data_IF_565483177357
#
_entry.id   IF_565483177357
#
_cell.length_a   1.000
_cell.length_b   1.000
_cell.length_c   1.000
_cell.angle_alpha   90.00
_cell.angle_beta   90.00
_cell.angle_gamma   90.00
#
_symmetry.space_group_name_H-M   'P 1'
#
loop_
_entity.id
_entity.type
_entity.pdbx_description
1 polymer ?
#
# COMPACT_ATOMS: atom_id res chain seq x y z
N UNK A 1 23.14 25.59 -0.96
CA UNK A 1 24.08 25.29 -2.13
C UNK A 1 25.23 24.82 -1.54
N UNK A 2 25.23 23.62 -1.60
CA UNK A 2 26.29 23.09 -1.81
C UNK A 2 26.42 21.36 -2.25
N UNK A 3 27.48 21.36 -2.93
CA UNK A 3 26.83 19.64 -4.16
C UNK A 3 27.62 18.79 -3.24
N UNK A 4 26.85 17.62 -3.93
CA UNK A 4 27.19 16.19 -3.64
C UNK A 4 27.93 15.48 -5.16
N UNK A 5 29.30 14.93 -4.68
CA UNK A 5 29.74 14.37 -6.02
C UNK A 5 28.82 13.18 -6.51
N UNK A 6 28.75 14.34 -8.40
CA UNK A 6 28.14 13.41 -9.10
C UNK A 6 29.24 12.37 -9.76
N UNK A 7 29.25 10.73 -9.38
CA UNK A 7 30.52 10.33 -10.30
C UNK A 7 29.65 9.75 -11.29
N UNK A 8 30.24 10.72 -12.04
CA UNK A 8 30.34 10.32 -13.67
C UNK A 8 31.47 9.67 -14.39
N UNK A 9 31.27 8.25 -13.96
CA UNK A 9 32.82 7.12 -14.69
C UNK A 9 31.66 6.25 -15.70
N UNK A 10 30.80 6.65 -16.15
CA UNK A 10 30.45 5.88 -17.74
C UNK A 10 28.94 6.46 -17.84
N UNK A 11 28.94 7.32 -18.66
CA UNK A 11 27.57 8.14 -19.42
C UNK A 11 26.57 7.52 -19.27
N UNK A 12 26.02 7.44 -18.44
CA UNK A 12 24.63 7.15 -17.74
C UNK A 12 24.08 7.46 -16.79
N UNK A 13 23.10 7.92 -16.44
CA UNK A 13 22.34 8.51 -15.36
C UNK A 13 21.77 7.63 -14.53
N UNK A 14 23.11 7.16 -13.59
CA UNK A 14 22.65 6.66 -12.24
C UNK A 14 22.47 7.67 -10.99
N UNK A 15 21.93 7.23 -10.08
CA UNK A 15 21.57 8.03 -8.89
C UNK A 15 22.76 7.58 -7.77
N UNK A 16 23.47 6.33 -7.99
CA UNK A 16 24.43 5.89 -6.81
C UNK A 16 25.05 4.66 -7.41
N UNK A 17 26.36 5.03 -7.56
CA UNK A 17 27.47 3.43 -7.80
C UNK A 17 28.03 2.57 -6.61
N UNK A 18 27.51 1.50 -6.71
CA UNK A 18 28.21 0.26 -5.62
C UNK A 18 28.93 -0.40 -6.54
N UNK A 19 29.43 -1.42 -5.27
CA UNK A 19 30.28 -2.52 -5.56
C UNK A 19 29.99 -3.29 -3.76
N UNK A 20 29.52 -4.38 -3.86
CA UNK A 20 29.35 -5.26 -3.31
C UNK A 20 31.00 -6.39 -2.79
N UNK A 21 32.18 -6.14 -3.69
CA UNK A 21 33.07 -6.64 -3.85
C UNK A 21 33.61 -5.96 -2.18
N UNK A 22 34.20 -4.75 -2.51
CA UNK A 22 34.00 -3.82 -1.37
C UNK A 22 33.90 -3.04 -0.85
N UNK A 23 32.71 -3.08 -0.61
CA UNK A 23 31.43 -2.14 0.06
C UNK A 23 31.30 -0.63 -0.30
N UNK A 24 31.88 -0.38 -1.02
CA UNK A 24 31.81 1.30 -1.47
C UNK A 24 30.01 1.70 -2.05
N UNK A 25 30.02 2.72 -1.69
CA UNK A 25 28.52 3.39 -1.89
C UNK A 25 27.47 2.27 -1.03
N UNK A 26 27.50 1.30 -0.67
CA UNK A 26 26.55 0.77 0.21
C UNK A 26 25.94 1.28 0.95
N UNK A 27 26.70 1.98 1.97
CA UNK A 27 26.13 2.97 2.83
C UNK A 27 25.48 3.94 2.77
N UNK A 28 26.26 5.02 1.79
CA UNK A 28 24.93 5.72 1.12
C UNK A 28 23.77 5.08 0.60
N UNK A 29 23.87 4.07 0.36
CA UNK A 29 22.72 3.34 -0.91
C UNK A 29 21.72 3.53 0.80
N UNK A 30 21.95 2.16 1.63
CA UNK A 30 20.64 2.05 2.52
C UNK A 30 20.33 3.73 3.18
N UNK A 31 21.54 4.66 3.87
CA UNK A 31 20.86 5.71 4.24
C UNK A 31 19.88 6.86 3.13
N UNK A 32 19.78 6.35 1.79
CA UNK A 32 18.81 7.31 0.80
C UNK A 32 17.72 6.16 1.09
N UNK A 33 17.82 5.08 1.15
CA UNK A 33 16.38 4.32 1.31
C UNK A 33 16.10 4.55 2.44
N UNK A 34 16.64 4.67 3.79
CA UNK A 34 16.29 4.60 5.07
C UNK A 34 15.06 6.11 4.45
N UNK A 35 15.98 7.12 4.37
CA UNK A 35 15.29 8.72 3.94
C UNK A 35 14.20 8.30 3.39
N UNK A 36 14.13 8.17 2.04
CA UNK A 36 12.91 7.67 1.73
C UNK A 36 11.78 7.27 2.24
N UNK A 37 11.95 6.08 2.91
CA UNK A 37 11.18 5.40 3.21
C UNK A 37 10.77 6.09 4.94
N UNK A 38 11.76 6.72 5.82
CA UNK A 38 10.98 7.87 6.51
C UNK A 38 10.28 8.82 6.16
N UNK A 39 10.53 9.21 5.05
CA UNK A 39 9.55 10.18 4.23
C UNK A 39 7.90 9.86 3.76
N UNK A 40 7.72 8.04 3.50
CA UNK A 40 6.83 8.07 2.69
C UNK A 40 6.11 7.37 4.37
N UNK A 41 6.33 7.35 5.28
CA UNK A 41 5.73 6.81 6.64
C UNK A 41 5.02 7.90 7.01
N UNK A 42 3.84 7.42 6.98
CA UNK A 42 2.45 8.60 7.42
C UNK A 42 2.86 9.30 9.23
N UNK A 43 2.44 10.44 9.37
CA UNK A 43 2.66 10.67 11.26
C UNK A 43 2.36 9.58 11.68
N UNK A 44 3.53 9.51 12.72
CA UNK A 44 3.30 8.92 14.10
C UNK A 44 2.21 8.78 14.62
N UNK A 45 1.50 7.44 14.99
CA UNK A 45 0.03 7.77 15.16
C UNK A 45 -0.63 7.22 14.47
N UNK A 46 -1.26 7.52 13.02
CA UNK A 46 -1.71 7.24 12.12
C UNK A 46 -2.10 5.56 12.60
N UNK A 47 -3.57 5.22 12.76
CA UNK A 47 -3.43 3.70 12.53
C UNK A 47 -3.99 3.51 11.40
N UNK A 48 -2.30 2.74 10.88
CA UNK A 48 -2.25 1.83 9.54
C UNK A 48 -2.97 0.70 9.21
N UNK A 49 -3.87 0.19 8.74
CA UNK A 49 -4.45 -1.23 8.73
C UNK A 49 -2.89 -1.94 8.12
N UNK A 50 -2.27 -2.41 8.98
CA UNK A 50 -1.41 -3.21 9.09
C UNK A 50 -1.81 -4.56 8.00
N UNK A 51 -2.54 -4.78 7.93
CA UNK A 51 -2.61 -5.94 6.80
C UNK A 51 -3.16 -5.61 5.48
N UNK A 52 -2.43 -6.17 4.31
CA UNK A 52 -2.97 -5.51 2.62
C UNK A 52 -4.33 -6.27 2.63
N UNK A 53 -5.25 -7.14 3.37
CA UNK A 53 -6.48 -7.38 2.74
C UNK A 53 -7.49 -6.03 3.23
N UNK A 54 -7.22 -5.00 4.90
CA UNK A 54 -7.56 -4.28 5.11
C UNK A 54 -7.72 -2.98 4.25
N UNK A 55 -6.55 -2.90 3.83
CA UNK A 55 -6.12 -1.75 2.60
C UNK A 55 -6.97 -1.63 1.44
N UNK A 56 -6.99 -3.27 0.61
CA UNK A 56 -7.34 -3.58 -0.27
C UNK A 56 -9.47 -2.97 0.20
N UNK A 57 -9.86 -3.40 0.90
CA UNK A 57 -11.60 -3.53 0.98
C UNK A 57 -11.59 -2.37 1.58
N UNK A 58 -10.99 -1.19 1.79
CA UNK A 58 -10.32 0.17 2.61
C UNK A 58 -10.71 0.99 1.02
N UNK A 59 -9.92 0.47 -0.01
CA UNK A 59 -10.22 1.45 -0.95
C UNK A 59 -11.18 0.80 -2.17
N UNK A 60 -11.55 -0.50 -1.83
CA UNK A 60 -13.21 -0.82 -2.58
C UNK A 60 -14.07 0.02 -2.25
N UNK A 61 -14.20 -0.14 -0.73
CA UNK A 61 -15.15 0.74 0.09
C UNK A 61 -15.29 2.35 -0.74
N UNK A 62 -13.94 2.96 -1.01
CA UNK A 62 -13.62 4.14 -1.54
C UNK A 62 -14.54 4.09 -2.97
N UNK A 63 -13.71 3.21 -3.57
CA UNK A 63 -14.20 3.43 -4.90
C UNK A 63 -15.78 3.67 -4.99
N UNK A 64 -16.85 2.33 -4.46
CA UNK A 64 -17.91 2.12 -4.33
C UNK A 64 -18.63 3.49 -4.09
N UNK A 65 -18.11 4.09 -3.07
CA UNK A 65 -18.64 5.33 -2.23
C UNK A 65 -18.34 6.71 -3.53
N UNK A 66 -17.22 6.88 -4.33
CA UNK A 66 -17.01 7.62 -5.16
C UNK A 66 -17.70 7.81 -6.46
N UNK A 67 -18.29 6.33 -6.80
CA UNK A 67 -19.22 5.88 -7.97
C UNK A 67 -20.82 6.39 -7.41
N UNK A 68 -21.10 6.36 -6.14
CA UNK A 68 -22.25 6.58 -5.50
C UNK A 68 -22.80 7.91 -5.90
N UNK A 69 -21.64 9.02 -5.59
CA UNK A 69 -21.37 10.24 -5.31
C UNK A 69 -21.74 11.00 -6.55
N UNK A 70 -20.54 10.38 -7.77
CA UNK A 70 -20.38 11.44 -8.86
C UNK A 70 -21.23 10.64 -10.00
N UNK A 71 -21.94 9.38 -9.65
CA UNK A 71 -22.98 8.92 -10.17
C UNK A 71 -24.41 9.87 -10.78
N UNK A 72 -24.37 10.77 -9.95
CA UNK A 72 -25.26 11.63 -10.34
C UNK A 72 -26.66 11.29 -11.75
N UNK A 73 -25.93 10.91 -12.89
CA UNK A 73 -26.53 10.51 -14.02
C UNK A 73 -26.99 9.37 -14.16
N UNK A 74 -26.65 8.94 -12.78
CA UNK A 74 -27.44 6.96 -13.20
C UNK A 74 -28.33 7.24 -11.86
N UNK A 75 -29.43 6.21 -12.38
CA UNK A 75 -30.64 6.80 -11.45
C UNK A 75 -30.59 5.83 -10.32
N UNK A 76 -31.67 6.58 -9.08
CA UNK A 76 -31.06 6.49 -7.89
C UNK A 76 -30.85 4.81 -7.43
N UNK A 77 -31.27 4.12 -8.39
CA UNK A 77 -31.42 2.86 -7.82
C UNK A 77 -29.86 2.03 -8.06
N UNK A 78 -28.95 2.74 -8.96
CA UNK A 78 -27.35 2.23 -9.44
C UNK A 78 -26.56 2.70 -8.10
N UNK A 79 -27.32 4.10 -7.62
CA UNK A 79 -26.31 4.43 -6.59
C UNK A 79 -26.66 4.28 -5.29
N UNK A 80 -27.77 3.51 -4.85
CA UNK A 80 -28.18 2.88 -4.10
C UNK A 80 -27.49 1.27 -4.16
N UNK A 81 -27.11 0.90 -5.09
CA UNK A 81 -26.72 -0.54 -5.39
C UNK A 81 -24.74 0.21 -5.09
N UNK A 82 -24.48 0.82 -5.57
CA UNK A 82 -23.14 0.99 -5.07
C UNK A 82 -23.11 1.63 -3.71
N UNK A 83 -24.02 1.94 -2.97
CA UNK A 83 -23.70 2.45 -1.38
C UNK A 83 -23.83 0.65 -0.75
N UNK A 84 -24.90 0.30 -1.11
CA UNK A 84 -24.77 -1.44 -0.85
C UNK A 84 -23.31 -2.10 -0.81
N UNK A 85 -22.58 -2.13 -2.12
CA UNK A 85 -21.70 -2.45 -2.30
C UNK A 85 -20.70 -2.29 -1.23
N UNK A 86 -20.74 -0.55 -1.10
CA UNK A 86 -19.79 0.04 -0.03
C UNK A 86 -19.79 -0.33 1.32
N UNK A 87 -20.96 -0.30 1.83
CA UNK A 87 -21.63 -1.04 2.78
C UNK A 87 -20.90 -2.50 3.52
N UNK A 88 -21.08 -3.51 2.37
CA UNK A 88 -20.63 -4.74 1.96
C UNK A 88 -18.92 -5.02 2.37
N UNK A 89 -18.20 -4.26 1.50
CA UNK A 89 -16.66 -4.13 1.89
C UNK A 89 -16.70 -3.40 3.07
N UNK A 90 -17.11 -2.41 3.93
CA UNK A 90 -16.56 -1.69 5.12
C UNK A 90 -17.04 -3.06 5.93
N UNK A 91 -18.03 -4.07 5.72
CA UNK A 91 -18.69 -4.55 6.72
C UNK A 91 -17.38 -5.70 7.15
N UNK A 92 -16.88 -6.41 5.96
CA UNK A 92 -15.88 -7.21 6.56
C UNK A 92 -14.63 -6.88 6.96
N UNK A 93 -14.34 -5.47 7.35
CA UNK A 93 -13.88 -4.95 7.89
C UNK A 93 -13.82 -4.73 9.70
N UNK A 94 -15.01 -4.68 9.87
CA UNK A 94 -15.73 -4.69 10.92
C UNK A 94 -15.86 -6.06 11.63
N UNK A 95 -15.83 -6.86 11.23
CA UNK A 95 -16.04 -8.14 11.09
C UNK A 95 -17.56 -8.90 10.72
N UNK A 96 -18.33 -8.28 9.61
CA UNK A 96 -19.14 -9.18 8.84
C UNK A 96 -18.58 -10.28 8.02
N UNK A 97 -18.36 -11.46 8.55
CA UNK A 97 -17.41 -12.46 7.36
C UNK A 97 -18.27 -13.47 6.53
N UNK A 98 -17.88 -13.62 5.37
CA UNK A 98 -18.47 -14.74 4.51
C UNK A 98 -17.96 -15.25 4.58
N UNK A 99 -18.59 -16.51 3.96
CA UNK A 99 -17.99 -17.92 4.33
C UNK A 99 -16.93 -18.12 3.46
N UNK A 100 -16.02 -17.41 2.27
CA UNK A 100 -14.83 -17.29 2.08
C UNK A 100 -13.78 -16.79 2.43
N UNK A 101 -14.17 -16.00 4.15
CA UNK A 101 -13.17 -15.08 4.56
C UNK A 101 -12.72 -16.21 5.58
N UNK A 102 -13.29 -17.70 5.68
CA UNK A 102 -12.93 -18.17 6.77
C UNK A 102 -11.70 -18.90 5.95
N UNK A 103 -11.89 -19.49 4.89
CA UNK A 103 -10.56 -20.07 4.25
C UNK A 103 -8.92 -19.14 4.30
N UNK A 104 -9.45 -17.90 3.91
CA UNK A 104 -8.34 -17.08 4.35
C UNK A 104 -6.88 -17.41 5.90
N UNK A 105 -8.38 -17.05 6.88
CA UNK A 105 -7.88 -17.28 8.28
C UNK A 105 -7.69 -18.89 8.60
N UNK A 106 -8.09 -20.06 8.22
CA UNK A 106 -7.52 -21.42 8.28
C UNK A 106 -5.96 -21.07 7.31
N UNK A 107 -5.54 -21.01 6.45
CA UNK A 107 -4.60 -20.92 5.70
C UNK A 107 -3.60 -19.88 6.02
N UNK A 108 -4.14 -18.48 6.83
CA UNK A 108 -3.07 -17.36 6.92
C UNK A 108 -1.67 -18.13 8.42
N UNK A 109 -2.47 -18.94 8.80
CA UNK A 109 -2.15 -19.34 10.12
C UNK A 109 -0.67 -20.37 10.15
N UNK A 110 -1.05 -21.13 8.73
CA UNK A 110 0.37 -22.39 8.85
C UNK A 110 1.68 -21.94 8.04
N UNK A 111 2.60 -21.53 8.99
CA UNK A 111 4.10 -21.95 8.67
C UNK A 111 3.93 -23.17 7.30
N UNK A 112 4.09 -22.53 6.21
CA UNK A 112 4.60 -24.38 5.41
C UNK A 112 5.69 -24.72 6.12
N UNK A 113 5.54 -25.84 6.77
CA UNK A 113 6.71 -26.22 7.24
C UNK A 113 6.82 -26.75 8.78
N UNK A 114 5.95 -26.91 9.19
CA UNK A 114 6.33 -27.22 11.08
C UNK A 114 5.53 -29.03 11.08
#
# INVERSE_FOLDING_TARGET
LQGKPRASLLGTPYDAVISTRDGTGLAELLAEIGHRAAAQIGQVGDILPSRLRHVELLNETKRFLLAAVTGNERGQELRAEELRLAADRLGRIVGAVNVEDMFDVIFAQFCIGK
#
